data_IF_135379412094
#
_entry.id   IF_135379412094
#
_cell.length_a   1.000
_cell.length_b   1.000
_cell.length_c   1.000
_cell.angle_alpha   90.00
_cell.angle_beta   90.00
_cell.angle_gamma   90.00
#
_symmetry.space_group_name_H-M   'P 1'
#
loop_
_entity.id
_entity.type
_entity.pdbx_description
1 polymer ?
#
# COMPACT_ATOMS: atom_id res chain seq x y z
N UNK A 1 4.19 3.96 23.57
CA UNK A 1 3.73 3.67 21.47
C UNK A 1 2.42 3.54 21.98
N UNK A 2 1.38 4.44 21.20
CA UNK A 2 -0.06 3.82 20.97
C UNK A 2 0.03 3.94 19.35
N UNK A 3 -0.80 2.84 19.30
CA UNK A 3 -1.60 2.62 17.68
C UNK A 3 -2.36 3.02 17.18
N UNK A 4 -2.13 4.17 16.01
CA UNK A 4 -3.12 4.61 15.63
C UNK A 4 -3.50 4.19 14.14
N UNK A 5 -4.93 4.64 13.79
CA UNK A 5 -5.39 4.10 12.42
C UNK A 5 -6.15 5.24 11.70
N UNK A 6 -5.98 5.12 10.35
CA UNK A 6 -6.89 6.54 9.30
C UNK A 6 -7.68 5.37 8.47
N UNK A 7 -8.76 6.13 8.01
CA UNK A 7 -9.54 5.59 6.81
C UNK A 7 -9.08 6.32 5.53
N UNK A 8 -8.29 5.48 4.62
CA UNK A 8 -8.25 5.96 3.30
C UNK A 8 -9.12 5.56 2.21
N UNK A 9 -9.31 6.56 1.33
CA UNK A 9 -10.23 5.70 0.34
C UNK A 9 -9.30 5.36 -1.15
N UNK A 10 -9.45 4.33 -1.94
CA UNK A 10 -8.43 4.34 -3.02
C UNK A 10 -8.67 4.97 -4.17
N UNK A 11 -7.71 5.38 -4.68
CA UNK A 11 -7.84 6.16 -6.40
C UNK A 11 -7.40 5.43 -7.18
N UNK A 12 -8.30 5.33 -8.07
CA UNK A 12 -7.79 4.95 -9.24
C UNK A 12 -6.64 5.76 -10.08
N UNK A 13 -6.03 4.22 -10.58
CA UNK A 13 -4.67 3.92 -11.71
C UNK A 13 -4.92 5.51 -12.45
N UNK A 14 -5.70 5.57 -13.00
CA UNK A 14 -5.87 6.79 -14.05
C UNK A 14 -5.86 8.10 -13.38
N UNK A 15 -6.31 8.18 -11.98
CA UNK A 15 -6.20 9.44 -11.49
C UNK A 15 -4.17 9.61 -11.18
N UNK A 16 -3.75 8.68 -10.49
CA UNK A 16 -2.43 8.74 -9.62
C UNK A 16 -1.85 8.71 -11.20
N UNK A 17 -2.02 8.37 -12.21
CA UNK A 17 -1.18 8.58 -13.56
C UNK A 17 -0.97 9.93 -14.03
N UNK A 18 -1.92 10.93 -13.84
CA UNK A 18 -1.98 11.86 -13.99
C UNK A 18 -0.76 13.07 -13.42
N UNK A 19 -0.54 13.61 -14.84
CA UNK A 19 1.33 14.59 -14.83
C UNK A 19 1.58 16.01 -13.98
N UNK A 20 0.15 16.14 -12.94
CA UNK A 20 -0.06 17.01 -12.36
C UNK A 20 0.04 16.13 -10.60
N UNK A 21 -0.37 14.53 -10.89
CA UNK A 21 0.09 13.70 -9.63
C UNK A 21 1.24 13.05 -9.80
N UNK A 22 1.59 12.05 -9.75
CA UNK A 22 2.49 11.13 -9.80
C UNK A 22 3.06 11.01 -11.28
N UNK A 23 2.69 10.95 -12.32
CA UNK A 23 2.82 10.87 -13.47
C UNK A 23 3.80 9.48 -13.93
N UNK A 24 4.42 9.34 -14.44
CA UNK A 24 5.47 8.59 -14.64
C UNK A 24 6.23 7.43 -13.51
N UNK A 25 6.33 8.60 -12.45
CA UNK A 25 6.67 8.01 -10.90
C UNK A 25 6.14 6.85 -10.79
N UNK A 26 4.43 6.35 -11.02
CA UNK A 26 3.77 5.85 -10.61
C UNK A 26 3.80 4.28 -11.53
N UNK A 27 3.51 3.26 -10.54
CA UNK A 27 3.49 2.05 -11.65
C UNK A 27 2.48 1.22 -11.33
N UNK A 28 1.25 1.20 -11.94
CA UNK A 28 -0.03 0.87 -11.69
C UNK A 28 0.11 -0.72 -11.50
N UNK A 29 0.64 -1.23 -12.16
CA UNK A 29 1.15 -2.83 -12.59
C UNK A 29 1.07 -3.45 -11.08
N UNK A 30 1.80 -2.99 -10.42
CA UNK A 30 1.89 -3.12 -8.91
C UNK A 30 2.01 -2.05 -7.66
N UNK A 31 1.76 -1.50 -7.80
CA UNK A 31 0.90 -0.52 -6.68
C UNK A 31 -0.37 0.04 -7.33
N UNK A 32 -0.85 0.43 -5.88
CA UNK A 32 -2.46 1.74 -6.01
C UNK A 32 -1.97 2.90 -5.28
N UNK A 33 -2.38 3.73 -5.04
CA UNK A 33 -2.37 4.83 -4.69
C UNK A 33 -3.97 5.11 -3.22
N UNK A 34 -3.85 5.51 -2.18
CA UNK A 34 -4.79 5.59 -1.10
C UNK A 34 -4.70 7.27 -0.57
N UNK A 35 -5.74 7.58 -0.08
CA UNK A 35 -5.62 9.30 0.37
C UNK A 35 -6.51 9.82 -0.38
N UNK A 36 -6.57 11.42 0.19
CA UNK A 36 -7.43 12.37 -0.24
C UNK A 36 -6.68 13.06 -1.22
N UNK A 37 -7.48 13.42 -2.00
CA UNK A 37 -6.90 14.49 -3.75
C UNK A 37 -6.27 15.91 -2.60
N UNK A 38 -7.26 16.42 -1.66
CA UNK A 38 -6.77 17.59 -0.78
C UNK A 38 -5.41 17.64 0.23
N UNK A 39 -5.14 15.81 0.57
CA UNK A 39 -3.78 15.88 1.59
C UNK A 39 -4.50 15.65 3.02
N UNK A 40 -3.67 15.73 3.68
CA UNK A 40 -4.39 15.70 5.10
C UNK A 40 -4.12 14.09 5.56
N UNK A 41 -5.04 13.14 5.91
CA UNK A 41 -4.65 11.85 6.56
C UNK A 41 -3.97 11.09 6.01
N UNK A 42 -2.74 10.58 6.17
CA UNK A 42 -2.02 9.79 5.79
C UNK A 42 -0.96 8.42 6.30
N UNK A 43 -0.52 7.72 5.77
CA UNK A 43 0.41 6.56 6.20
C UNK A 43 1.74 7.20 6.33
N UNK A 44 2.71 7.90 7.18
CA UNK A 44 3.92 8.56 6.84
C UNK A 44 5.22 7.63 7.21
N UNK A 45 5.94 8.44 7.44
CA UNK A 45 7.59 8.30 7.97
C UNK A 45 7.46 7.39 9.38
N UNK A 46 7.57 6.00 9.23
CA UNK A 46 7.44 5.15 10.41
C UNK A 46 6.24 4.13 10.48
N UNK A 47 5.53 4.59 9.34
CA UNK A 47 4.28 3.35 8.89
C UNK A 47 4.62 2.16 7.85
N UNK A 48 5.97 2.84 7.49
CA UNK A 48 6.09 1.94 6.20
C UNK A 48 6.25 0.25 6.24
N UNK A 49 5.60 -0.32 5.52
CA UNK A 49 5.06 -2.23 5.94
C UNK A 49 3.84 -2.52 6.73
N UNK A 50 3.44 -1.01 6.83
CA UNK A 50 2.05 -1.08 7.55
C UNK A 50 0.90 -1.29 6.25
N UNK A 51 0.19 -2.56 6.96
CA UNK A 51 -1.20 -3.03 6.04
C UNK A 51 -2.49 -1.82 6.10
N UNK A 52 -2.85 -1.62 4.73
CA UNK A 52 -3.60 -1.41 4.21
C UNK A 52 -5.16 -2.38 4.02
N UNK A 53 -6.06 -2.36 5.10
CA UNK A 53 -6.82 -3.54 5.27
C UNK A 53 -8.06 -3.40 4.77
N UNK A 54 -8.91 -3.94 4.19
CA UNK A 54 -10.26 -3.66 3.05
C UNK A 54 -11.29 -4.73 3.69
N UNK A 55 -12.52 -4.10 4.33
CA UNK A 55 -13.20 -5.16 4.78
C UNK A 55 -14.08 -5.87 3.62
N UNK A 56 -13.72 -7.13 3.47
CA UNK A 56 -15.31 -7.58 2.26
C UNK A 56 -16.21 -8.81 2.87
N UNK A 57 -17.11 -8.64 2.76
CA UNK A 57 -18.27 -10.16 3.19
C UNK A 57 -17.95 -9.95 4.39
N UNK A 58 -17.54 -9.32 5.31
CA UNK A 58 -17.40 -9.02 6.51
C UNK A 58 -15.84 -9.66 7.29
N UNK A 59 -15.15 -9.78 6.52
CA UNK A 59 -14.04 -10.25 6.79
C UNK A 59 -12.57 -9.11 6.46
N UNK A 60 -11.56 -9.25 6.69
CA UNK A 60 -10.68 -8.32 6.50
C UNK A 60 -9.67 -8.88 5.40
N UNK A 61 -9.03 -8.26 5.15
CA UNK A 61 -8.07 -8.19 3.39
C UNK A 61 -6.67 -7.13 3.51
N UNK A 62 -5.69 -7.75 3.80
CA UNK A 62 -4.61 -6.82 3.53
C UNK A 62 -4.68 -6.64 1.69
N UNK A 63 -4.95 -5.51 1.58
CA UNK A 63 -5.16 -4.95 -0.03
C UNK A 63 -3.88 -4.33 0.07
N UNK A 64 -3.16 -3.54 0.59
CA UNK A 64 -1.87 -3.39 0.29
C UNK A 64 -0.69 -3.01 1.68
N UNK A 65 0.48 -2.52 1.18
CA UNK A 65 1.45 -2.51 2.41
C UNK A 65 1.57 -1.43 1.91
N UNK A 66 1.84 -0.48 2.59
CA UNK A 66 2.60 1.04 2.61
C UNK A 66 3.94 1.05 2.28
N UNK A 67 3.91 2.14 1.22
CA UNK A 67 5.53 1.78 0.58
C UNK A 67 6.10 2.93 0.53
N UNK A 68 5.47 3.74 -0.33
CA UNK A 68 6.22 5.45 -0.32
C UNK A 68 5.45 6.48 -0.31
N UNK A 69 5.52 7.60 -0.89
CA UNK A 69 4.87 9.25 -1.29
C UNK A 69 5.68 10.31 -0.88
N UNK A 70 5.45 11.32 -1.23
CA UNK A 70 5.84 12.60 -1.55
C UNK A 70 5.37 13.07 -0.57
N UNK A 71 6.17 13.64 0.22
CA UNK A 71 5.71 13.62 2.16
C UNK A 71 4.82 12.84 2.22
N UNK A 72 3.92 13.91 3.52
CA UNK A 72 3.11 12.76 4.35
C UNK A 72 1.47 13.53 4.09
N UNK A 73 0.67 13.27 3.12
CA UNK A 73 -0.67 13.98 2.88
C UNK A 73 -0.55 15.55 2.61
N UNK A 74 -0.02 15.22 1.32
CA UNK A 74 0.33 16.64 1.16
C UNK A 74 -1.01 16.03 -0.49
N UNK A 75 -1.35 17.79 -0.96
CA UNK A 75 -2.43 17.83 -2.20
C UNK A 75 -1.46 17.23 -3.13
N UNK A 76 -2.68 16.30 -3.80
CA UNK A 76 -2.40 15.20 -5.15
C UNK A 76 -1.17 13.87 -4.99
N UNK A 77 -0.56 13.79 -3.52
CA UNK A 77 0.26 13.12 -3.18
C UNK A 77 -0.14 11.82 -2.39
N UNK A 78 -1.34 11.11 -2.01
CA UNK A 78 -1.14 10.30 -1.84
C UNK A 78 -0.59 9.13 -1.59
N UNK A 79 -0.52 8.27 -0.40
CA UNK A 79 0.31 7.66 -0.03
C UNK A 79 1.00 6.23 -1.30
N UNK A 80 1.54 5.76 -1.65
CA UNK A 80 1.59 4.61 -2.24
C UNK A 80 1.35 3.54 -1.94
N UNK A 81 0.46 2.40 -2.03
CA UNK A 81 0.83 0.89 -1.52
C UNK A 81 1.06 -0.11 -2.30
N UNK A 82 2.36 -0.93 -2.20
CA UNK A 82 2.50 -2.25 -3.09
C UNK A 82 0.85 -3.08 -3.21
N UNK A 83 0.51 -3.24 -4.37
CA UNK A 83 -0.74 -3.85 -4.53
C UNK A 83 -0.35 -5.75 -3.98
N UNK A 84 -1.14 -6.22 -3.00
CA UNK A 84 -1.23 -7.37 -2.36
C UNK A 84 -1.80 -8.32 -3.11
N UNK A 85 -2.74 -7.65 -4.19
CA UNK A 85 -3.51 -9.05 -4.66
C UNK A 85 -2.03 -9.43 -6.11
N UNK A 86 -1.78 -8.78 -6.57
CA UNK A 86 -0.85 -9.12 -7.56
C UNK A 86 0.45 -10.27 -7.34
N UNK A 87 0.35 -9.90 -5.69
CA UNK A 87 1.91 -10.60 -5.56
C UNK A 87 1.63 -12.47 -4.68
N UNK A 88 -0.15 -12.45 -4.72
CA UNK A 88 -0.86 -13.33 -4.19
C UNK A 88 -0.14 -14.90 -4.37
N UNK A 89 0.38 -15.23 -5.35
CA UNK A 89 0.79 -16.58 -5.74
C UNK A 89 2.36 -16.81 -4.70
N UNK A 90 3.43 -15.79 -5.38
CA UNK A 90 4.60 -15.58 -4.41
C UNK A 90 4.36 -15.59 -3.09
N UNK A 91 3.53 -15.00 -2.73
CA UNK A 91 3.40 -14.66 -0.99
C UNK A 91 3.04 -16.10 -0.97
N UNK A 92 2.23 -17.02 -1.47
CA UNK A 92 1.92 -18.42 -1.40
C UNK A 92 3.34 -19.35 -1.62
N UNK A 93 3.31 -19.06 -2.59
CA UNK A 93 4.89 -20.15 -3.23
C UNK A 93 5.71 -19.77 -1.57
N UNK A 94 6.38 -18.90 -1.40
CA UNK A 94 7.04 -18.72 -0.07
C UNK A 94 6.60 -19.42 1.01
N UNK A 95 5.12 -19.15 1.14
CA UNK A 95 4.55 -19.77 2.88
C UNK A 95 4.66 -21.13 2.50
N UNK A 96 4.73 -22.05 1.51
CA UNK A 96 4.68 -23.48 1.32
C UNK A 96 6.15 -24.38 1.11
N UNK A 97 7.22 -23.66 0.47
CA UNK A 97 8.65 -23.71 0.37
C UNK A 97 8.78 -23.57 1.85
N UNK A 98 8.77 -22.18 2.87
CA UNK A 98 9.37 -21.50 4.06
C UNK A 98 8.22 -22.28 5.66
N UNK A 99 8.38 -23.49 5.49
CA UNK A 99 7.87 -24.02 6.91
C UNK A 99 8.22 -23.67 7.98
N UNK A 100 9.39 -22.67 8.06
CA UNK A 100 9.98 -22.38 9.13
C UNK A 100 10.98 -20.99 9.27
N UNK A 101 10.09 -19.87 9.67
CA UNK A 101 10.60 -18.66 9.40
C UNK A 101 12.17 -18.35 9.89
N UNK A 102 13.16 -19.45 9.92
CA UNK A 102 14.40 -19.50 10.57
C UNK A 102 15.18 -20.23 9.29
N UNK A 103 15.19 -19.94 8.33
CA UNK A 103 16.03 -20.99 7.46
C UNK A 103 17.62 -19.67 7.03
N UNK A 104 18.24 -20.04 7.83
CA UNK A 104 19.63 -18.97 7.24
C UNK A 104 19.79 -19.10 6.03
N UNK A 105 19.69 -17.79 4.99
CA UNK A 105 19.08 -18.01 3.68
C UNK A 105 21.08 -17.63 3.28
N UNK A 106 21.83 -18.63 2.55
CA UNK A 106 23.26 -18.21 2.37
C UNK A 106 23.26 -17.07 0.99
#
# INVERSE_FOLDING_TARGET
MVLNQVILPIISDDICSLLDWYGSDFLPNTTFCAGYEQGGQDGCTGDSGGSLICRRNGLWYSQGILSWGYGCGEYKYPGIYTDVSKYGSWIYDIIQQNTVCNSPVG
#
